data_IF_513926823026
#
_entry.id   IF_513926823026
#
_cell.length_a   1.000
_cell.length_b   1.000
_cell.length_c   1.000
_cell.angle_alpha   90.00
_cell.angle_beta   90.00
_cell.angle_gamma   90.00
#
_symmetry.space_group_name_H-M   'P 1'
#
loop_
_entity.id
_entity.type
_entity.pdbx_description
1 polymer ?
#
# COMPACT_ATOMS: atom_id res chain seq x y z
N UNK A 1 3.17 -8.84 30.98
CA UNK A 1 4.58 -7.67 31.34
C UNK A 1 4.05 -6.41 31.00
N UNK A 2 5.35 -5.42 30.70
CA UNK A 2 4.49 -4.12 30.45
C UNK A 2 4.63 -4.04 28.70
N UNK A 3 5.21 -5.02 28.38
CA UNK A 3 5.08 -5.09 26.76
C UNK A 3 3.71 -5.79 26.16
N UNK A 4 3.31 -6.73 26.66
CA UNK A 4 2.02 -7.18 26.57
C UNK A 4 1.27 -6.49 26.93
N UNK A 5 0.76 -5.17 27.77
CA UNK A 5 0.16 -4.10 28.21
C UNK A 5 0.33 -3.21 26.76
N UNK A 6 1.68 -2.89 26.36
CA UNK A 6 1.70 -2.38 25.10
C UNK A 6 0.96 -3.04 23.87
N UNK A 7 1.01 -3.98 23.24
CA UNK A 7 0.75 -4.83 22.77
C UNK A 7 -0.92 -4.57 22.55
N UNK A 8 -1.79 -5.13 24.05
CA UNK A 8 -2.75 -5.05 23.86
C UNK A 8 -3.85 -3.46 23.84
N UNK A 9 -2.89 -2.61 24.19
CA UNK A 9 -3.32 -0.82 24.19
C UNK A 9 -3.46 -0.91 22.45
N UNK A 10 -2.17 -1.31 21.49
CA UNK A 10 -2.45 -1.23 19.98
C UNK A 10 -3.18 -1.92 19.54
N UNK A 11 -3.54 -3.18 19.78
CA UNK A 11 -4.43 -3.90 18.71
C UNK A 11 -5.89 -3.43 19.40
N UNK A 12 -6.22 -3.05 21.05
CA UNK A 12 -7.35 -2.50 21.24
C UNK A 12 -8.12 -1.23 20.23
N UNK A 13 -6.96 -0.42 19.65
CA UNK A 13 -6.80 1.30 19.12
C UNK A 13 -7.36 0.77 17.88
N UNK A 14 -6.38 -0.49 17.21
CA UNK A 14 -6.39 -0.68 15.71
C UNK A 14 -7.85 -1.22 15.59
N UNK A 15 -8.48 -2.20 16.77
CA UNK A 15 -10.00 -2.72 16.48
C UNK A 15 -10.91 -1.54 16.44
N UNK A 16 -10.61 -1.11 17.28
CA UNK A 16 -11.51 0.40 17.31
C UNK A 16 -11.32 1.60 16.62
N UNK A 17 -10.52 1.70 15.90
CA UNK A 17 -10.49 2.07 14.13
C UNK A 17 -10.74 1.77 13.20
N UNK A 18 -11.18 0.18 13.07
CA UNK A 18 -11.55 -0.52 11.77
C UNK A 18 -12.78 -0.43 12.24
N UNK A 19 -13.25 -0.31 13.67
CA UNK A 19 -14.86 -0.78 13.86
C UNK A 19 -15.62 0.86 13.37
N UNK A 20 -14.87 1.83 14.13
CA UNK A 20 -14.95 3.26 13.06
C UNK A 20 -15.17 3.38 11.71
N UNK A 21 -14.33 2.67 10.81
CA UNK A 21 -14.15 3.25 9.94
C UNK A 21 -14.95 2.66 8.81
N UNK A 22 -15.24 1.09 9.68
CA UNK A 22 -16.50 0.36 8.83
C UNK A 22 -17.86 0.92 9.01
N UNK A 23 -17.80 1.55 10.07
CA UNK A 23 -19.34 2.48 10.58
C UNK A 23 -19.44 3.69 9.51
N UNK A 24 -18.38 4.67 9.66
CA UNK A 24 -18.29 5.67 8.71
C UNK A 24 -18.56 5.16 7.53
N UNK A 25 -18.06 4.27 6.63
CA UNK A 25 -18.41 4.14 5.25
C UNK A 25 -20.07 3.36 4.80
N UNK A 26 -20.12 2.92 6.27
CA UNK A 26 -21.74 2.31 5.89
C UNK A 26 -22.95 4.00 5.94
N UNK A 27 -22.38 4.54 6.80
CA UNK A 27 -23.44 5.72 6.70
C UNK A 27 -23.23 6.64 5.42
N UNK A 28 -21.43 7.05 5.50
CA UNK A 28 -21.79 7.87 3.60
C UNK A 28 -21.92 7.04 2.66
N UNK A 29 -22.51 5.85 2.48
CA UNK A 29 -22.65 4.98 1.24
C UNK A 29 -24.78 5.24 1.51
N UNK A 30 -25.22 5.68 2.65
CA UNK A 30 -26.42 5.67 3.08
C UNK A 30 -26.85 6.97 2.70
N UNK A 31 -25.60 7.68 3.12
CA UNK A 31 -25.83 9.36 2.66
C UNK A 31 -26.76 9.99 1.48
N UNK A 32 -27.41 11.15 1.58
CA UNK A 32 -27.79 11.19 0.29
C UNK A 32 -28.15 10.67 -0.78
N UNK A 33 -29.02 9.77 -0.37
CA UNK A 33 -29.75 8.44 -1.48
C UNK A 33 -28.67 7.60 -1.95
N UNK A 34 -27.35 7.82 -1.60
CA UNK A 34 -26.20 7.01 -1.97
C UNK A 34 -25.63 7.78 -2.89
N UNK A 35 -25.62 8.77 -3.10
CA UNK A 35 -25.31 10.20 -3.89
C UNK A 35 -24.53 11.18 -3.46
N UNK A 36 -24.00 11.08 -1.92
CA UNK A 36 -22.64 11.33 -1.35
C UNK A 36 -21.29 11.81 -2.11
N UNK A 37 -21.12 12.74 -2.83
CA UNK A 37 -20.31 13.20 -3.60
C UNK A 37 -19.10 12.74 -3.06
N UNK A 38 -18.48 12.42 -1.85
CA UNK A 38 -17.67 11.84 -1.47
C UNK A 38 -17.00 10.36 -1.56
N UNK A 39 -18.31 10.21 -1.31
CA UNK A 39 -18.73 8.17 -1.44
C UNK A 39 -18.36 8.32 -3.16
N UNK A 40 -19.48 8.47 -3.93
CA UNK A 40 -18.96 8.44 -5.42
C UNK A 40 -17.71 8.90 -6.06
N UNK A 41 -16.73 9.72 -5.52
CA UNK A 41 -15.75 10.09 -6.13
C UNK A 41 -14.81 8.74 -5.83
N UNK A 42 -14.69 8.13 -4.73
CA UNK A 42 -13.96 7.02 -3.89
C UNK A 42 -15.17 5.55 -4.60
N UNK A 43 -15.94 5.23 -4.54
CA UNK A 43 -16.68 4.21 -5.36
C UNK A 43 -16.33 4.10 -6.79
N UNK A 44 -16.80 5.00 -7.65
CA UNK A 44 -15.79 5.13 -8.45
C UNK A 44 -14.48 4.89 -9.37
N UNK A 45 -13.84 4.86 -8.10
CA UNK A 45 -12.36 4.82 -8.27
C UNK A 45 -11.72 5.95 -9.08
N UNK A 46 -12.42 6.93 -9.11
CA UNK A 46 -11.72 8.58 -9.90
C UNK A 46 -10.74 9.05 -9.26
N UNK A 47 -11.30 8.97 -7.52
CA UNK A 47 -10.08 9.54 -6.99
C UNK A 47 -10.95 9.38 -5.47
N UNK A 48 -9.44 9.18 -4.28
CA UNK A 48 -9.45 8.90 -2.75
C UNK A 48 -9.62 7.18 -2.84
N UNK A 49 -9.22 7.16 -1.46
CA UNK A 49 -9.47 5.78 -0.94
C UNK A 49 -10.07 5.77 0.41
N UNK A 50 -10.65 4.66 0.68
CA UNK A 50 -11.43 4.30 2.16
C UNK A 50 -10.76 5.25 3.32
N UNK A 51 -8.96 4.87 3.14
CA UNK A 51 -7.88 4.84 3.92
C UNK A 51 -8.16 6.85 4.02
N UNK A 52 -7.87 7.38 2.78
CA UNK A 52 -8.25 8.61 2.93
C UNK A 52 -9.64 9.57 3.43
N UNK A 53 -10.42 8.78 3.47
CA UNK A 53 -11.57 9.37 3.78
C UNK A 53 -11.73 8.70 5.40
N UNK A 54 -11.20 7.98 5.86
CA UNK A 54 -10.91 7.65 7.15
C UNK A 54 -10.72 9.21 7.74
N UNK A 55 -9.05 9.03 7.26
CA UNK A 55 -8.33 10.42 7.76
C UNK A 55 -9.27 12.00 7.75
N UNK A 56 -10.56 12.14 6.88
CA UNK A 56 -11.00 13.04 7.09
C UNK A 56 -12.09 12.80 8.07
N UNK A 57 -12.97 12.35 8.24
CA UNK A 57 -14.33 11.99 9.14
C UNK A 57 -14.42 11.47 9.65
N UNK A 58 -13.20 9.96 10.35
CA UNK A 58 -13.06 9.09 11.15
C UNK A 58 -11.87 9.32 11.94
N UNK A 59 -11.34 8.31 13.27
CA UNK A 59 -10.37 8.98 13.76
C UNK A 59 -9.29 9.02 12.91
N UNK A 60 -7.81 9.11 13.06
CA UNK A 60 -6.78 9.62 12.26
C UNK A 60 -5.91 8.46 12.94
N UNK A 61 -5.96 7.50 13.86
CA UNK A 61 -5.35 6.00 14.60
C UNK A 61 -3.87 6.90 15.18
N UNK A 62 -3.23 5.23 15.38
CA UNK A 62 -1.73 5.37 15.94
C UNK A 62 -1.07 6.03 14.73
N UNK A 63 0.36 6.41 15.51
CA UNK A 63 1.08 7.21 15.04
C UNK A 63 2.47 6.55 15.67
N UNK A 64 3.27 6.26 13.96
CA UNK A 64 4.70 5.42 14.62
C UNK A 64 5.40 7.04 14.69
N UNK A 65 6.06 6.38 16.17
CA UNK A 65 7.49 7.21 16.74
C UNK A 65 8.20 7.37 15.83
N UNK A 66 9.06 8.54 15.98
CA UNK A 66 9.72 9.08 15.35
C UNK A 66 11.56 8.17 16.17
N UNK A 67 12.32 7.62 15.12
CA UNK A 67 13.16 6.68 15.67
C UNK A 67 14.48 7.50 16.01
N UNK A 68 14.67 7.31 17.07
CA UNK A 68 16.53 7.85 16.91
C UNK A 68 17.44 6.68 16.70
N UNK A 69 18.78 7.03 15.76
CA UNK A 69 19.20 6.07 15.03
C UNK A 69 19.90 4.86 16.34
N UNK A 70 19.58 3.94 15.92
CA UNK A 70 20.04 2.69 16.84
C UNK A 70 19.19 1.88 17.17
N UNK A 71 17.88 2.22 17.29
CA UNK A 71 16.39 1.83 18.46
C UNK A 71 16.25 0.38 17.31
N UNK A 72 15.93 -0.59 17.35
CA UNK A 72 15.53 -1.94 16.79
C UNK A 72 13.86 -1.75 17.00
N UNK A 73 13.01 -1.58 15.81
CA UNK A 73 11.44 -1.66 15.32
C UNK A 73 10.96 -0.80 15.60
N UNK A 74 9.71 -0.65 14.47
CA UNK A 74 8.84 0.87 14.26
C UNK A 74 8.19 0.58 15.29
N UNK A 75 8.35 1.82 16.48
CA UNK A 75 7.64 2.13 17.89
C UNK A 75 6.23 2.71 17.33
N UNK A 76 4.93 1.91 17.68
CA UNK A 76 4.34 3.10 17.16
C UNK A 76 3.58 3.86 18.88
N UNK A 77 3.40 5.30 18.83
CA UNK A 77 2.75 5.81 20.37
C UNK A 77 1.27 5.00 20.31
N UNK A 78 1.29 4.49 22.08
CA UNK A 78 0.17 4.10 22.48
C UNK A 78 -0.90 4.71 22.75
N UNK A 79 -0.68 6.56 22.43
CA UNK A 79 -1.95 7.24 22.49
C UNK A 79 -2.58 8.07 21.02
N UNK A 80 -3.66 7.38 20.23
CA UNK A 80 -4.22 7.90 19.25
C UNK A 80 -4.38 8.93 18.79
N UNK A 81 -3.98 9.71 17.73
CA UNK A 81 -4.90 10.65 17.25
C UNK A 81 -6.77 10.66 16.83
N UNK A 82 -6.88 11.13 17.88
CA UNK A 82 -8.73 10.77 17.87
C UNK A 82 -9.31 12.09 16.95
N UNK A 83 -8.66 12.89 16.86
CA UNK A 83 -9.38 14.00 16.41
C UNK A 83 -9.26 13.94 14.59
N UNK A 84 -9.92 14.41 13.92
CA UNK A 84 -9.98 14.47 12.50
C UNK A 84 -9.91 15.20 11.86
N UNK A 85 -9.63 15.13 10.32
CA UNK A 85 -9.61 16.96 9.40
C UNK A 85 -10.60 17.39 9.71
N UNK A 86 -11.74 17.19 9.23
CA UNK A 86 -13.23 17.54 9.34
C UNK A 86 -13.30 18.65 10.91
N UNK A 87 -12.87 18.09 11.71
CA UNK A 87 -12.95 18.83 13.36
C UNK A 87 -11.66 19.30 13.57
N UNK A 88 -10.68 19.07 13.37
CA UNK A 88 -9.17 19.93 13.45
C UNK A 88 -8.68 18.91 14.19
N UNK A 89 -7.21 19.12 14.28
CA UNK A 89 -6.22 18.55 15.25
C UNK A 89 -5.87 19.54 16.42
N UNK A 90 -5.60 19.04 17.81
CA UNK A 90 -4.92 20.12 18.37
C UNK A 90 -3.02 20.41 18.12
N UNK A 91 -2.78 20.48 18.86
CA UNK A 91 -0.90 21.79 18.47
C UNK A 91 -0.42 20.12 18.80
N UNK A 92 -0.58 19.45 19.90
CA UNK A 92 0.14 17.67 20.07
C UNK A 92 -0.08 16.86 18.94
N UNK A 93 -1.63 16.72 18.58
CA UNK A 93 -1.86 15.77 17.72
C UNK A 93 -0.98 16.15 16.44
N UNK A 94 -1.19 17.67 16.20
CA UNK A 94 -0.41 17.92 14.54
C UNK A 94 0.86 17.96 14.94
N UNK A 95 1.56 17.94 15.89
CA UNK A 95 3.14 17.80 16.01
C UNK A 95 3.70 16.69 15.63
N UNK A 96 2.71 15.34 16.33
CA UNK A 96 3.24 13.77 16.47
C UNK A 96 2.43 13.70 15.03
N UNK A 97 1.75 13.92 14.02
CA UNK A 97 1.85 13.76 12.66
C UNK A 97 2.36 14.17 11.74
N UNK A 98 3.47 15.35 12.27
CA UNK A 98 4.89 15.68 11.42
C UNK A 98 5.61 15.05 11.04
N UNK A 99 5.59 14.09 11.80
CA UNK A 99 7.34 13.30 12.02
C UNK A 99 6.60 11.98 10.85
N UNK A 100 5.62 11.48 11.24
CA UNK A 100 5.22 10.65 10.12
C UNK A 100 5.46 11.48 8.32
N UNK A 101 4.77 12.40 8.62
CA UNK A 101 4.79 13.16 7.00
C UNK A 101 6.58 13.39 6.44
N UNK A 102 6.93 13.73 7.50
CA UNK A 102 8.60 14.18 7.11
C UNK A 102 8.96 13.43 6.57
N UNK A 103 8.81 11.79 7.21
CA UNK A 103 9.63 10.33 6.91
C UNK A 103 9.26 10.13 5.70
N UNK A 104 7.80 10.82 5.53
CA UNK A 104 7.47 9.77 4.28
C UNK A 104 8.00 11.07 2.81
N UNK A 105 8.10 11.63 3.18
CA UNK A 105 8.48 12.93 2.19
C UNK A 105 10.08 12.41 1.81
N UNK A 106 10.74 12.22 2.81
CA UNK A 106 12.49 12.07 2.87
C UNK A 106 12.39 10.39 2.59
N UNK A 107 11.87 9.62 2.41
CA UNK A 107 12.14 8.34 2.26
C UNK A 107 11.62 8.59 0.36
N UNK A 108 10.16 9.36 0.45
CA UNK A 108 9.99 9.20 -1.01
C UNK A 108 11.14 9.25 -1.93
N UNK A 109 11.63 10.99 -1.22
CA UNK A 109 12.85 11.35 -2.14
C UNK A 109 14.10 10.20 -2.43
N UNK A 110 14.61 9.71 -1.24
CA UNK A 110 15.41 8.63 -1.14
C UNK A 110 15.33 7.38 -2.48
N UNK A 111 13.93 6.92 -2.02
CA UNK A 111 13.86 5.90 -3.14
C UNK A 111 13.44 6.70 -4.72
N UNK A 112 13.46 7.61 -4.96
CA UNK A 112 13.43 8.41 -5.78
C UNK A 112 14.62 8.20 -6.77
N UNK A 113 15.85 8.16 -6.14
CA UNK A 113 17.04 7.96 -7.20
C UNK A 113 17.55 6.49 -6.87
N UNK A 114 16.92 6.00 -5.88
CA UNK A 114 17.42 4.17 -6.25
C UNK A 114 16.74 3.55 -7.33
N UNK A 115 15.87 3.87 -7.81
CA UNK A 115 14.76 3.57 -8.75
C UNK A 115 15.39 3.95 -9.92
N UNK A 116 15.45 5.66 -10.00
CA UNK A 116 16.43 5.80 -11.75
C UNK A 116 17.92 4.99 -11.30
N UNK A 117 18.68 4.09 -10.70
CA UNK A 117 19.52 3.72 -10.28
C UNK A 117 19.54 2.34 -10.68
N UNK A 118 18.20 2.03 -10.06
CA UNK A 118 18.11 0.23 -10.67
C UNK A 118 17.99 0.54 -12.05
N UNK A 119 17.22 1.37 -12.48
CA UNK A 119 16.84 1.46 -13.82
C UNK A 119 18.28 1.51 -14.93
N UNK A 120 18.71 2.56 -14.42
CA UNK A 120 20.27 2.69 -15.27
C UNK A 120 20.86 1.36 -15.44
N UNK A 121 21.18 0.69 -14.06
CA UNK A 121 21.57 -1.04 -14.02
C UNK A 121 21.13 -1.98 -14.87
N UNK A 122 20.36 -1.81 -15.15
CA UNK A 122 18.82 -2.76 -15.95
C UNK A 122 19.41 -2.05 -17.03
N UNK A 123 19.47 -1.14 -17.86
CA UNK A 123 19.88 -0.81 -19.32
C UNK A 123 21.62 -1.24 -19.68
N UNK A 124 22.34 -0.89 -18.62
CA UNK A 124 23.32 -1.17 -18.36
C UNK A 124 23.77 -2.57 -18.67
N UNK A 125 23.09 -3.57 -18.29
CA UNK A 125 23.18 -4.91 -18.49
C UNK A 125 22.35 -5.32 -20.10
N UNK A 126 21.72 -4.94 -20.33
CA UNK A 126 20.38 -5.15 -20.89
C UNK A 126 20.30 -4.56 -22.58
N UNK A 127 21.33 -3.46 -22.99
CA UNK A 127 21.65 -2.00 -23.91
C UNK A 127 21.67 -2.69 -25.14
N UNK A 128 22.76 -4.11 -25.38
CA UNK A 128 22.80 -4.60 -26.56
C UNK A 128 22.05 -5.59 -26.61
N UNK A 129 21.22 -6.30 -26.19
CA UNK A 129 19.78 -7.09 -26.26
C UNK A 129 19.27 -6.35 -27.56
N UNK A 130 19.05 -6.92 -29.13
CA UNK A 130 18.62 -6.96 -29.95
C UNK A 130 17.92 -8.19 -30.64
N UNK A 131 16.72 -7.56 -31.30
CA UNK A 131 15.93 -8.79 -32.15
C UNK A 131 16.46 -8.72 -33.36
N UNK A 132 17.31 -9.71 -34.04
CA UNK A 132 17.79 -10.00 -34.63
C UNK A 132 17.34 -10.38 -36.30
N UNK A 133 16.76 -11.57 -35.70
CA UNK A 133 15.64 -12.64 -36.45
C UNK A 133 15.19 -12.69 -36.52
N UNK A 134 13.92 -13.72 -36.94
CA UNK A 134 12.30 -13.64 -36.46
C UNK A 134 12.29 -14.71 -36.23
N UNK A 135 12.82 -16.45 -36.31
CA UNK A 135 12.94 -17.43 -35.80
C UNK A 135 14.42 -17.85 -35.68
N UNK A 136 14.53 -18.64 -34.64
CA UNK A 136 15.93 -19.26 -33.97
C UNK A 136 16.02 -20.53 -34.30
N UNK A 137 14.60 -21.18 -34.55
CA UNK A 137 14.75 -23.09 -34.88
C UNK A 137 14.68 -23.56 -33.38
N UNK A 138 14.79 -23.08 -32.05
CA UNK A 138 15.34 -23.58 -31.00
C UNK A 138 13.74 -24.48 -30.97
N UNK A 139 14.15 -25.81 -30.39
CA UNK A 139 13.40 -26.68 -29.52
C UNK A 139 13.28 -26.07 -28.04
N UNK A 140 14.20 -25.48 -27.23
CA UNK A 140 14.07 -25.27 -26.00
C UNK A 140 12.82 -24.34 -25.42
N UNK A 141 12.20 -24.24 -24.32
CA UNK A 141 11.50 -23.36 -23.69
C UNK A 141 11.46 -23.97 -22.14
N UNK A 142 10.81 -23.02 -21.85
CA UNK A 142 10.44 -23.28 -20.00
C UNK A 142 8.96 -23.66 -19.69
N UNK A 143 8.69 -24.70 -19.08
CA UNK A 143 7.41 -24.80 -18.91
C UNK A 143 6.43 -23.76 -17.87
N UNK A 144 5.41 -23.33 -18.26
CA UNK A 144 4.48 -22.48 -17.80
C UNK A 144 3.40 -23.20 -16.95
N UNK A 145 3.19 -22.72 -15.81
CA UNK A 145 2.52 -23.49 -14.70
C UNK A 145 1.39 -22.21 -14.47
N UNK A 146 0.18 -22.21 -13.57
CA UNK A 146 0.05 -21.56 -12.83
C UNK A 146 1.07 -21.03 -12.02
N UNK A 147 0.87 -19.94 -11.35
CA UNK A 147 1.77 -19.19 -9.95
C UNK A 147 1.03 -19.05 -9.25
N UNK A 148 1.40 -20.16 -8.16
CA UNK A 148 0.81 -20.16 -6.33
C UNK A 148 1.21 -19.93 -5.85
N UNK A 149 1.29 -19.39 -4.40
CA UNK A 149 1.51 -19.27 -3.21
C UNK A 149 0.61 -19.81 -2.26
N UNK A 150 1.08 -20.92 -1.85
CA UNK A 150 0.61 -22.16 -1.00
C UNK A 150 -1.02 -22.65 -2.26
N UNK A 151 -2.14 -22.51 -1.82
CA UNK A 151 -3.08 -22.46 -2.26
C UNK A 151 -3.98 -21.30 -3.19
N UNK A 152 -3.51 -20.30 -2.75
CA UNK A 152 -4.16 -19.23 -3.75
C UNK A 152 -2.82 -18.83 -5.55
N UNK A 153 -3.72 -18.81 -5.98
CA UNK A 153 -3.88 -19.03 -7.50
C UNK A 153 -3.64 -16.97 -8.01
N UNK A 154 -1.81 -17.08 -7.54
CA UNK A 154 -1.25 -15.17 -7.61
C UNK A 154 -1.55 -15.09 -9.38
N UNK A 155 -1.02 -15.40 -10.18
CA UNK A 155 -1.73 -15.48 -11.50
C UNK A 155 -2.11 -16.67 -12.09
N UNK A 156 -2.69 -16.39 -13.11
CA UNK A 156 -3.41 -17.93 -14.02
C UNK A 156 -2.17 -18.44 -14.92
N UNK A 157 -2.38 -19.24 -15.55
CA UNK A 157 -2.02 -19.72 -16.33
C UNK A 157 -1.76 -19.11 -17.71
N UNK A 158 -3.12 -18.55 -18.05
CA UNK A 158 -3.64 -17.52 -19.21
C UNK A 158 -2.96 -16.73 -19.32
N UNK A 159 -3.04 -16.18 -17.85
CA UNK A 159 -2.24 -14.78 -18.07
C UNK A 159 -1.03 -14.92 -17.67
N UNK A 160 -0.30 -15.85 -17.90
CA UNK A 160 1.21 -16.07 -18.12
C UNK A 160 1.36 -16.65 -19.52
N UNK A 161 0.91 -17.53 -20.04
CA UNK A 161 1.01 -17.50 -21.34
C UNK A 161 0.74 -16.70 -22.43
N UNK A 162 -0.39 -15.61 -22.07
CA UNK A 162 -0.64 -14.74 -22.95
C UNK A 162 0.66 -13.93 -23.77
N UNK A 163 -0.01 -13.94 -25.35
CA UNK A 163 1.60 -13.28 -26.15
C UNK A 163 2.90 -13.89 -26.14
N UNK A 164 2.76 -15.53 -26.08
CA UNK A 164 3.84 -16.45 -26.06
C UNK A 164 3.65 -16.91 -27.04
N UNK A 165 4.78 -17.97 -27.68
CA UNK A 165 4.68 -18.95 -28.63
C UNK A 165 5.07 -20.38 -28.18
N UNK A 166 4.11 -21.22 -28.08
CA UNK A 166 4.56 -22.58 -27.41
C UNK A 166 5.78 -23.50 -28.60
N UNK A 167 6.19 -24.05 -27.84
CA UNK A 167 7.59 -24.79 -28.81
C UNK A 167 7.28 -25.92 -29.21
N UNK A 168 6.28 -26.72 -28.57
CA UNK A 168 5.59 -27.76 -28.89
C UNK A 168 4.10 -27.60 -29.66
N UNK A 169 3.41 -28.52 -30.19
CA UNK A 169 2.29 -28.98 -30.24
C UNK A 169 1.38 -29.26 -28.82
N UNK A 170 0.16 -28.59 -28.24
CA UNK A 170 -0.42 -28.29 -27.34
C UNK A 170 -1.30 -29.12 -27.15
#
# INVERSE_FOLDING_TARGET
TNNERYNQIIDTWTHVNSKLSDTLMKQLTADNDGFNSIYMMMDSGARGSKEQIRQLSGMRGLMAKPQKSGAEGGQIIENPILSNFKEGLSVLEYFISTHGARKGLADTALKTADAGYLTRRLVDVSHDVIINEEDCGTLRGLVCTELKNNDEVIASLGERILGRVSVHDV
#
